data_IF_360718105520
#
_entry.id   IF_360718105520
#
_cell.length_a   1.000
_cell.length_b   1.000
_cell.length_c   1.000
_cell.angle_alpha   90.00
_cell.angle_beta   90.00
_cell.angle_gamma   90.00
#
_symmetry.space_group_name_H-M   'P 1'
#
loop_
_entity.id
_entity.type
_entity.pdbx_description
1 polymer ?
#
# COMPACT_ATOMS: atom_id res chain seq x y z
N UNK A 1 9.38 -4.06 1.43
CA UNK A 1 8.95 -3.07 2.51
C UNK A 1 7.46 -3.70 2.74
N UNK A 2 7.12 -3.94 4.08
CA UNK A 2 5.88 -3.96 4.35
C UNK A 2 5.89 -2.95 6.05
N UNK A 3 5.15 -2.75 6.05
CA UNK A 3 4.49 -1.43 6.85
C UNK A 3 3.20 -1.90 7.79
N UNK A 4 3.69 -2.40 9.13
CA UNK A 4 2.91 -3.16 9.60
C UNK A 4 1.53 -2.28 10.70
N UNK A 5 0.32 -2.33 10.42
CA UNK A 5 -0.30 -1.52 11.35
C UNK A 5 -0.72 -1.97 12.32
N UNK A 6 -0.23 -3.35 12.76
CA UNK A 6 -1.08 -3.93 13.93
C UNK A 6 -0.69 -3.20 15.08
N UNK A 7 -1.88 -3.11 16.16
CA UNK A 7 -1.55 -2.41 17.08
C UNK A 7 -1.97 -1.04 17.33
N UNK A 8 -2.12 -0.26 16.12
CA UNK A 8 -2.79 1.09 15.89
C UNK A 8 -4.38 1.91 15.92
N UNK A 9 -4.84 0.54 16.07
CA UNK A 9 -6.51 0.47 16.43
C UNK A 9 -7.26 1.15 15.12
N UNK A 10 -6.32 0.68 13.40
CA UNK A 10 -7.05 0.98 12.41
C UNK A 10 -7.85 0.19 12.20
N UNK A 11 -9.02 0.05 12.40
CA UNK A 11 -10.33 -0.78 12.29
C UNK A 11 -10.52 -0.58 10.63
N UNK A 12 -10.58 -1.82 9.76
CA UNK A 12 -11.06 -2.02 8.69
C UNK A 12 -13.30 -0.85 9.03
N UNK A 13 -13.22 -0.40 7.81
CA UNK A 13 -14.78 0.01 7.72
C UNK A 13 -15.74 -0.24 6.63
N UNK A 14 -16.79 -0.91 6.82
CA UNK A 14 -17.29 -1.57 5.10
C UNK A 14 -18.18 -0.48 5.05
N UNK A 15 -18.38 0.07 4.22
CA UNK A 15 -19.67 1.06 3.26
C UNK A 15 -21.21 0.23 3.08
N UNK A 16 -21.77 0.94 3.97
CA UNK A 16 -23.19 -0.46 3.80
C UNK A 16 -23.54 -0.04 2.03
N UNK A 17 -23.39 0.59 1.70
CA UNK A 17 -24.27 0.46 0.09
C UNK A 17 -23.13 0.05 -0.78
N UNK A 18 -22.25 0.27 -1.19
CA UNK A 18 -21.22 -0.46 -1.43
C UNK A 18 -20.91 -1.85 -1.08
N UNK A 19 -20.93 -2.50 0.52
CA UNK A 19 -20.43 -3.53 0.62
C UNK A 19 -18.71 -3.25 0.47
N UNK A 20 -18.25 -2.22 -0.05
CA UNK A 20 -16.52 -2.69 -0.24
C UNK A 20 -16.04 -1.87 1.16
N UNK A 21 -14.52 -2.61 1.17
CA UNK A 21 -13.67 -2.02 2.56
C UNK A 21 -12.72 -0.96 2.71
N UNK A 22 -12.76 -0.02 3.36
CA UNK A 22 -11.50 1.03 3.00
C UNK A 22 -10.69 1.20 4.89
N UNK A 23 -10.04 1.74 5.20
CA UNK A 23 -8.84 1.74 6.39
C UNK A 23 -8.81 3.03 6.11
N UNK A 24 -8.98 4.13 6.78
CA UNK A 24 -8.84 5.64 6.53
C UNK A 24 -6.86 5.81 7.63
N UNK A 25 -7.41 4.98 8.42
CA UNK A 25 -5.64 5.05 9.27
C UNK A 25 -4.58 4.42 8.19
N UNK A 26 -4.71 3.19 8.25
CA UNK A 26 -3.67 2.33 6.92
C UNK A 26 -3.36 3.61 5.67
N UNK A 27 -4.21 4.24 5.21
CA UNK A 27 -4.00 5.05 4.08
C UNK A 27 -3.53 6.48 4.72
N UNK A 28 -3.95 6.77 5.64
CA UNK A 28 -2.66 8.15 6.26
C UNK A 28 -1.52 7.68 6.40
N UNK A 29 -0.90 6.86 6.83
CA UNK A 29 0.61 6.11 7.25
C UNK A 29 0.75 6.02 5.73
N UNK A 30 0.36 5.36 4.67
CA UNK A 30 0.54 5.01 2.97
C UNK A 30 0.99 6.75 2.75
N UNK A 31 -0.03 7.86 3.09
CA UNK A 31 0.29 8.79 2.46
C UNK A 31 1.50 9.57 3.26
N UNK A 32 1.45 9.53 4.47
CA UNK A 32 2.82 9.93 4.91
C UNK A 32 4.12 9.65 4.32
N UNK A 33 4.26 7.73 4.60
CA UNK A 33 5.28 7.30 3.68
C UNK A 33 5.79 7.97 2.43
N UNK A 34 4.64 7.95 1.87
CA UNK A 34 5.02 8.22 0.17
C UNK A 34 5.30 9.93 0.06
N UNK A 35 4.81 10.78 1.32
CA UNK A 35 5.30 11.75 0.91
C UNK A 35 7.04 12.25 1.31
N UNK A 36 7.47 11.07 2.40
CA UNK A 36 9.00 10.94 3.07
C UNK A 36 9.59 10.34 1.73
N UNK A 37 8.77 9.26 1.06
CA UNK A 37 10.15 9.30 0.16
C UNK A 37 9.64 10.03 -1.05
N UNK A 38 9.27 10.70 -1.44
CA UNK A 38 9.21 12.02 -2.62
C UNK A 38 9.87 12.70 -2.10
N UNK A 39 10.29 13.38 -0.46
CA UNK A 39 10.76 14.29 -0.14
C UNK A 39 12.50 13.66 -0.02
N UNK A 40 12.99 12.37 0.25
CA UNK A 40 13.84 11.52 -0.07
C UNK A 40 14.41 11.76 -1.30
N UNK A 41 13.73 11.38 -2.12
CA UNK A 41 13.90 11.09 -3.82
C UNK A 41 14.13 12.29 -4.01
N UNK A 42 13.94 13.51 -4.02
CA UNK A 42 14.04 14.96 -4.31
C UNK A 42 15.44 15.28 -4.15
N UNK A 43 15.76 15.00 -3.20
CA UNK A 43 16.78 15.59 -2.37
C UNK A 43 18.41 14.71 -2.65
N UNK A 44 18.19 13.56 -3.54
CA UNK A 44 19.13 12.72 -4.28
C UNK A 44 19.85 13.79 -5.78
N UNK A 45 21.00 14.05 -5.45
CA UNK A 45 21.77 14.68 -6.38
C UNK A 45 21.59 14.34 -7.88
N UNK A 46 21.51 12.98 -8.17
CA UNK A 46 21.55 12.28 -9.24
C UNK A 46 20.00 11.30 -9.76
N UNK A 47 19.00 11.78 -8.98
CA UNK A 47 18.14 10.89 -9.31
C UNK A 47 17.46 10.87 -10.49
N UNK A 48 16.78 10.15 -11.31
CA UNK A 48 16.14 10.14 -12.55
C UNK A 48 14.75 9.87 -12.27
N UNK A 49 13.67 10.28 -13.17
CA UNK A 49 12.39 10.31 -12.91
C UNK A 49 11.31 9.02 -12.32
N UNK A 50 10.76 9.53 -11.76
CA UNK A 50 10.09 8.39 -11.16
C UNK A 50 8.64 8.32 -11.26
N UNK A 51 8.06 6.85 -11.25
CA UNK A 51 6.73 6.44 -11.58
C UNK A 51 6.31 6.04 -10.53
N UNK A 52 4.73 6.33 -9.66
CA UNK A 52 4.19 5.79 -8.45
C UNK A 52 3.13 5.11 -9.06
N UNK A 53 2.69 3.94 -8.24
CA UNK A 53 1.67 3.64 -8.44
C UNK A 53 0.84 3.27 -7.35
N UNK A 54 -0.12 3.26 -6.78
CA UNK A 54 -0.86 3.01 -5.57
C UNK A 54 -1.85 1.96 -5.53
N UNK A 55 -2.22 0.97 -5.20
CA UNK A 55 -2.72 -0.19 -5.58
C UNK A 55 -3.49 -0.31 -4.40
N UNK A 56 -5.39 -0.85 -4.49
CA UNK A 56 -5.80 -1.44 -3.36
C UNK A 56 -6.64 -2.15 -3.80
N UNK A 57 -6.94 -3.41 -3.43
CA UNK A 57 -7.99 -4.34 -3.68
C UNK A 57 -9.21 -4.13 -4.00
N UNK A 58 -9.31 -2.96 -3.17
CA UNK A 58 -10.65 -2.37 -2.85
C UNK A 58 -11.56 -1.25 -3.27
N UNK A 59 -12.44 -1.22 -3.87
CA UNK A 59 -12.91 0.41 -4.49
C UNK A 59 -12.52 1.62 -3.63
N UNK A 60 -13.17 1.06 -2.18
CA UNK A 60 -13.72 2.18 -1.46
C UNK A 60 -12.17 2.75 -1.21
N UNK A 61 -11.10 1.99 -0.54
CA UNK A 61 -10.17 2.50 -0.09
C UNK A 61 -9.31 3.09 -1.41
N UNK A 62 -9.45 2.79 -2.61
CA UNK A 62 -8.65 3.08 -3.88
C UNK A 62 -9.34 4.57 -3.94
N UNK A 63 -10.29 5.22 -3.82
CA UNK A 63 -11.51 6.40 -3.87
C UNK A 63 -10.91 6.99 -2.88
N UNK A 64 -10.58 6.66 -1.25
CA UNK A 64 -10.14 7.56 -0.06
C UNK A 64 -9.27 7.88 -0.49
N UNK A 65 -8.34 6.87 -1.39
CA UNK A 65 -6.78 7.48 -1.44
C UNK A 65 -6.62 8.78 -2.68
N UNK A 66 -7.50 8.50 -3.81
CA UNK A 66 -7.27 9.25 -4.69
C UNK A 66 -8.09 10.55 -4.16
N UNK A 67 -9.02 10.52 -3.05
CA UNK A 67 -9.50 11.79 -2.59
C UNK A 67 -8.35 12.67 -1.90
N UNK A 68 -7.34 12.00 -1.01
CA UNK A 68 -6.55 12.29 -0.15
C UNK A 68 -5.27 12.63 -0.52
N UNK A 69 -5.06 11.84 -1.50
CA UNK A 69 -3.51 12.67 -2.26
C UNK A 69 -3.45 13.86 -2.46
N UNK A 70 -2.79 14.82 -1.55
CA UNK A 70 -2.36 15.75 -1.97
C UNK A 70 -0.76 16.66 -2.36
N UNK A 71 -0.37 15.00 -3.38
CA UNK A 71 1.09 15.43 -3.65
C UNK A 71 0.79 16.49 -5.36
N UNK A 72 1.71 17.78 -4.62
CA UNK A 72 1.62 18.92 -5.91
C UNK A 72 3.15 17.98 -6.63
N UNK A 73 2.63 17.70 -8.56
CA UNK A 73 3.41 17.13 -9.00
C UNK A 73 4.52 18.47 -9.17
N UNK A 74 4.33 19.74 -9.22
CA UNK A 74 4.96 21.06 -9.02
C UNK A 74 5.97 20.90 -8.05
N UNK A 75 5.45 20.79 -7.07
CA UNK A 75 6.61 20.31 -5.83
C UNK A 75 7.96 18.81 -6.28
N UNK A 76 7.50 17.92 -7.24
CA UNK A 76 8.41 17.24 -7.47
C UNK A 76 8.53 16.77 -8.54
N UNK A 77 9.05 18.00 -9.25
CA UNK A 77 9.87 17.99 -10.76
C UNK A 77 10.02 16.26 -11.37
N UNK A 78 10.73 15.71 -10.35
CA UNK A 78 11.44 13.78 -10.91
C UNK A 78 10.03 13.37 -10.55
N UNK A 79 8.65 13.61 -10.02
CA UNK A 79 7.66 12.64 -10.52
C UNK A 79 6.65 12.44 -11.52
N UNK A 80 7.24 11.64 -12.44
CA UNK A 80 6.66 11.48 -13.22
C UNK A 80 5.47 10.99 -13.95
N UNK A 81 4.67 10.26 -12.76
CA UNK A 81 3.22 9.89 -12.92
C UNK A 81 3.07 9.21 -11.11
N UNK A 82 1.69 9.60 -11.01
CA UNK A 82 1.20 9.48 -9.73
C UNK A 82 -0.10 8.60 -10.51
N UNK A 83 -0.50 7.22 -10.01
CA UNK A 83 -2.06 6.72 -10.51
C UNK A 83 -2.33 6.09 -8.93
N UNK A 84 -3.44 6.10 -9.05
CA UNK A 84 -4.36 5.29 -7.76
C UNK A 84 -5.64 4.24 -8.92
N UNK A 85 -5.05 3.35 -8.63
CA UNK A 85 -5.67 2.86 -9.27
C UNK A 85 -6.05 0.82 -8.51
N UNK A 86 -7.01 -0.20 -8.73
CA UNK A 86 -7.39 -1.34 -8.16
C UNK A 86 -5.96 -2.25 -8.66
N UNK A 87 -6.37 -3.34 -8.22
CA UNK A 87 -5.44 -4.56 -9.18
C UNK A 87 -5.44 -4.72 -10.72
N UNK A 88 -7.23 -4.35 -11.30
CA UNK A 88 -7.24 -4.98 -12.57
C UNK A 88 -6.78 -3.56 -13.10
N UNK A 89 -6.55 -2.85 -12.66
CA UNK A 89 -6.33 -1.42 -13.57
C UNK A 89 -4.92 -1.37 -13.81
N UNK A 90 -4.49 -2.32 -13.00
CA UNK A 90 -2.88 -1.78 -13.71
C UNK A 90 -2.24 -2.81 -14.11
N UNK A 91 -3.04 -4.12 -14.44
CA UNK A 91 -2.95 -5.32 -15.30
C UNK A 91 -2.41 -5.17 -16.81
N UNK A 92 -1.15 -5.59 -17.07
CA UNK A 92 -0.16 -5.14 -18.05
C UNK A 92 0.76 -3.83 -17.94
N UNK A 93 0.66 -3.51 -16.77
CA UNK A 93 1.39 -2.14 -16.05
C UNK A 93 2.30 -2.18 -15.18
N UNK A 94 3.68 -2.00 -15.42
CA UNK A 94 4.11 -1.48 -14.39
C UNK A 94 4.76 0.00 -14.18
N UNK A 95 5.12 -0.02 -12.77
CA UNK A 95 5.48 0.96 -11.82
C UNK A 95 7.16 1.44 -11.37
N UNK A 96 7.56 2.27 -11.45
CA UNK A 96 9.17 2.38 -10.64
C UNK A 96 8.77 1.67 -9.10
N UNK A 97 7.77 2.99 -8.23
CA UNK A 97 7.27 2.46 -7.05
C UNK A 97 6.17 1.72 -6.83
N UNK A 98 5.64 0.73 -6.25
CA UNK A 98 4.51 0.34 -5.72
C UNK A 98 3.74 0.27 -4.47
N UNK A 99 2.88 0.70 -4.06
CA UNK A 99 2.32 0.85 -2.80
C UNK A 99 0.98 0.17 -3.09
N UNK A 100 0.92 -0.71 -1.75
CA UNK A 100 -0.09 -1.61 -1.85
C UNK A 100 -0.93 -1.46 -0.47
N UNK A 101 -2.11 -0.54 -0.30
CA UNK A 101 -2.76 -0.93 1.01
C UNK A 101 -3.80 -1.89 0.81
N UNK A 102 -3.17 -3.24 2.03
CA UNK A 102 -4.34 -4.17 2.23
C UNK A 102 -5.53 -4.20 3.01
N UNK A 103 -6.17 -3.23 3.87
CA UNK A 103 -6.97 -2.38 4.27
C UNK A 103 -7.93 -3.45 5.29
N UNK A 104 -7.71 -4.82 5.05
CA UNK A 104 -8.05 -5.20 6.07
C UNK A 104 -7.65 -6.07 7.80
N UNK A 105 -8.37 -5.11 8.31
CA UNK A 105 -7.68 -5.51 9.97
C UNK A 105 -9.13 -5.47 11.01
N UNK A 106 -9.10 -6.65 11.31
CA UNK A 106 -10.45 -7.02 11.92
C UNK A 106 -9.92 -7.85 13.18
N UNK A 107 -10.88 -8.36 14.15
CA UNK A 107 -10.72 -9.21 15.12
C UNK A 107 -10.79 -10.75 15.24
N UNK A 108 -11.42 -10.89 13.97
CA UNK A 108 -11.47 -12.31 13.15
C UNK A 108 -10.61 -13.37 12.71
N UNK A 109 -9.93 -12.13 11.74
CA UNK A 109 -8.84 -12.62 10.84
C UNK A 109 -9.70 -13.06 9.30
N UNK A 110 -10.47 -12.10 9.36
CA UNK A 110 -11.24 -12.26 7.78
C UNK A 110 -10.77 -11.46 6.84
N UNK A 111 -10.09 -12.25 5.62
CA UNK A 111 -8.95 -11.72 4.47
C UNK A 111 -10.24 -11.52 3.33
N UNK A 112 -11.09 -12.03 3.23
CA UNK A 112 -12.07 -12.63 2.40
C UNK A 112 -10.79 -11.98 0.76
N UNK A 113 -11.18 -10.69 -0.41
CA UNK A 113 -10.64 -10.47 -1.18
C UNK A 113 -9.47 -10.66 -1.42
N UNK A 114 -8.30 -10.79 -0.36
CA UNK A 114 -6.99 -11.20 0.17
C UNK A 114 -6.74 -12.37 -0.18
N UNK A 115 -7.64 -13.45 -0.32
CA UNK A 115 -7.32 -14.67 -0.64
C UNK A 115 -7.37 -14.79 -2.19
N UNK A 116 -7.37 -14.43 -3.04
CA UNK A 116 -7.38 -13.83 -4.24
C UNK A 116 -5.88 -14.37 -4.65
N UNK A 117 -4.96 -14.78 -4.39
CA UNK A 117 -4.23 -15.03 -4.54
C UNK A 117 -2.89 -14.63 -6.17
N UNK A 118 -4.11 -15.00 -7.05
CA UNK A 118 -3.61 -14.73 -8.18
C UNK A 118 -3.56 -12.87 -8.17
N UNK A 119 -4.72 -12.27 -8.24
CA UNK A 119 -4.91 -11.18 -8.12
C UNK A 119 -3.38 -10.12 -7.08
N UNK A 120 -3.45 -11.27 -6.24
CA UNK A 120 -2.18 -10.18 -5.61
C UNK A 120 -0.52 -10.89 -5.46
N UNK A 121 -0.15 -11.59 -6.62
CA UNK A 121 0.70 -12.20 -7.52
C UNK A 121 0.86 -10.70 -8.43
N UNK A 122 -0.36 -10.36 -8.94
CA UNK A 122 -0.25 -9.36 -10.33
C UNK A 122 -0.05 -8.30 -9.46
N UNK A 123 -0.54 -8.02 -8.41
CA UNK A 123 -0.24 -6.39 -7.80
C UNK A 123 1.25 -6.10 -6.80
N UNK A 124 1.68 -7.51 -6.57
CA UNK A 124 3.56 -7.30 -5.97
C UNK A 124 4.22 -7.28 -7.42
N UNK A 125 4.07 -7.66 -8.52
CA UNK A 125 4.65 -7.89 -9.26
C UNK A 125 4.83 -6.45 -10.34
N UNK A 126 3.40 -6.01 -10.22
CA UNK A 126 4.20 -4.24 -11.29
C UNK A 126 4.79 -3.58 -10.55
N UNK A 127 6.03 -3.51 -9.20
CA UNK A 127 6.91 -2.83 -9.02
C UNK A 127 8.37 -3.18 -9.66
N UNK A 128 9.10 -2.42 -10.37
CA UNK A 128 10.04 -2.35 -10.85
C UNK A 128 11.40 -1.87 -9.97
N UNK A 129 11.37 -0.87 -8.78
CA UNK A 129 12.46 -0.81 -8.47
C UNK A 129 12.17 -0.97 -6.77
N UNK A 130 10.40 -0.47 -6.37
CA UNK A 130 10.55 -0.71 -4.87
C UNK A 130 8.62 -1.00 -4.96
N UNK A 131 8.91 -2.00 -3.88
CA UNK A 131 7.25 -2.01 -3.55
C UNK A 131 7.09 -1.82 -1.78
N UNK A 132 5.96 -1.19 -1.62
CA UNK A 132 5.66 -1.26 -0.05
C UNK A 132 4.51 -1.61 0.19
N UNK A 133 4.09 -2.72 0.78
CA UNK A 133 2.70 -3.18 1.50
C UNK A 133 2.44 -2.31 2.70
N UNK A 134 1.53 -2.27 2.92
CA UNK A 134 0.85 -1.43 4.37
C UNK A 134 -0.41 -2.99 4.67
N UNK A 135 -0.29 -2.86 5.99
CA UNK A 135 -1.23 -3.91 6.36
C UNK A 135 -1.36 -4.04 7.26
N UNK A 136 -2.09 -4.99 8.10
CA UNK A 136 -2.52 -5.26 9.41
C UNK A 136 -1.93 -7.06 9.67
N UNK A 137 -0.78 -6.91 10.43
CA UNK A 137 -0.04 -8.36 10.50
C UNK A 137 -0.90 -9.78 11.11
N UNK A 138 -1.90 -8.68 12.17
CA UNK A 138 -2.58 -9.71 13.19
C UNK A 138 -3.76 -10.44 12.19
N UNK A 139 -4.02 -9.76 11.30
CA UNK A 139 -5.49 -9.86 10.52
C UNK A 139 -4.88 -10.76 9.48
N UNK A 140 -3.96 -10.45 8.72
CA UNK A 140 -3.26 -11.09 7.59
C UNK A 140 -2.34 -12.64 7.64
N UNK A 141 -1.48 -11.97 8.56
CA UNK A 141 -0.61 -12.98 9.37
C UNK A 141 -1.26 -14.93 9.86
N UNK A 142 -2.53 -14.86 9.88
CA UNK A 142 -2.89 -16.29 9.80
C UNK A 142 -3.33 -17.00 8.47
N UNK A 143 -3.16 -16.28 7.27
CA UNK A 143 -2.81 -17.10 5.89
C UNK A 143 -1.55 -17.33 5.74
N UNK A 144 -0.98 -18.59 5.27
CA UNK A 144 0.31 -19.09 4.98
C UNK A 144 0.72 -17.98 3.78
N UNK A 145 0.06 -17.75 3.06
CA UNK A 145 0.71 -16.82 1.79
C UNK A 145 1.70 -15.53 2.42
N UNK A 146 0.14 -14.69 3.13
CA UNK A 146 1.01 -13.03 3.93
C UNK A 146 2.42 -13.41 5.03
N UNK A 147 2.03 -15.02 5.73
CA UNK A 147 3.00 -15.27 6.56
C UNK A 147 4.11 -15.00 6.20
N UNK A 148 4.13 -16.08 5.13
CA UNK A 148 5.86 -16.09 4.13
C UNK A 148 6.07 -14.83 3.66
N UNK A 149 4.83 -13.92 3.37
CA UNK A 149 5.30 -12.82 2.95
C UNK A 149 6.09 -11.78 3.88
N UNK A 150 5.44 -11.89 4.89
CA UNK A 150 6.02 -11.32 6.40
C UNK A 150 7.11 -11.87 7.04
N UNK A 151 7.84 -12.93 7.16
CA UNK A 151 8.93 -13.89 7.13
C UNK A 151 9.91 -13.23 6.79
N UNK A 152 9.97 -13.23 4.75
CA UNK A 152 11.11 -12.61 3.91
C UNK A 152 11.15 -11.48 4.54
N UNK A 153 10.02 -10.75 4.77
CA UNK A 153 9.86 -9.17 4.78
C UNK A 153 11.11 -8.99 6.39
N UNK A 154 10.83 -9.58 7.43
CA UNK A 154 11.48 -10.03 8.85
C UNK A 154 13.10 -10.15 8.33
N UNK A 155 13.41 -11.19 7.46
CA UNK A 155 14.29 -11.53 7.59
C UNK A 155 15.27 -10.89 6.73
N UNK A 156 14.91 -10.05 5.76
CA UNK A 156 15.92 -8.83 4.86
C UNK A 156 15.96 -7.59 5.05
N UNK A 157 15.07 -7.47 6.78
CA UNK A 157 15.15 -5.86 7.46
C UNK A 157 14.28 -4.98 6.59
N UNK A 158 13.41 -5.65 5.64
CA UNK A 158 12.49 -4.57 5.13
C UNK A 158 10.75 -4.49 5.94
N UNK A 159 10.79 -4.97 7.18
CA UNK A 159 9.57 -4.87 7.91
C UNK A 159 9.85 -3.88 9.09
N UNK A 160 8.84 -2.99 8.72
CA UNK A 160 8.77 -1.77 9.45
C UNK A 160 7.12 -1.58 10.51
N UNK A 161 7.25 -0.60 11.54
CA UNK A 161 5.98 -0.47 11.75
C UNK A 161 5.41 0.98 11.76
N UNK A 162 4.02 0.81 11.87
CA UNK A 162 3.20 1.94 11.38
C UNK A 162 3.62 2.91 12.36
N UNK A 163 3.81 2.97 13.68
CA UNK A 163 4.08 4.01 14.84
C UNK A 163 5.31 4.59 14.25
N UNK A 164 6.08 4.49 13.41
CA UNK A 164 7.32 5.80 12.91
C UNK A 164 6.63 6.73 12.35
N UNK A 165 5.61 6.56 11.30
CA UNK A 165 4.81 7.83 10.87
C UNK A 165 2.95 7.97 11.69
N UNK A 166 2.68 7.54 12.69
CA UNK A 166 1.39 7.79 13.45
C UNK A 166 1.56 9.27 14.04
#
# INVERSE_FOLDING_TARGET
EFIDTAGCNFEEVQNPETLSYFNPGEGRILLAHLQQLLEHYSAVSEATPISIGVISPYKEQREWLSDNIAVNTQDFPLLQSLSVKTIDGFQGEERDVIYISLVRSNAVGEIDFLNDLRRMNVAITRARKKLVVLGDSATIGNAAFYRSFLEYCEKHGAYRTAWEWA
#
